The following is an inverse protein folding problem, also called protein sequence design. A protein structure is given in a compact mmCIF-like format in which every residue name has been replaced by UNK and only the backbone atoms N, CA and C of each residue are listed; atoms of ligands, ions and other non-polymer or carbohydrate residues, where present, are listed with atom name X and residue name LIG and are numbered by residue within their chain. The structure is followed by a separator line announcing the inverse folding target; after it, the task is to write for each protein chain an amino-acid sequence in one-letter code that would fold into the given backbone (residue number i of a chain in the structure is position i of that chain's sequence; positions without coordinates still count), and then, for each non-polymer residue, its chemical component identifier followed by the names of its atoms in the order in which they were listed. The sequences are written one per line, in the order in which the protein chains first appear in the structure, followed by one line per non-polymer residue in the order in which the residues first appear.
data_IF_104596105362
#
_entry.id   IF_104596105362
#
_cell.length_a   1.000
_cell.length_b   1.000
_cell.length_c   1.000
_cell.angle_alpha   90.00
_cell.angle_beta   90.00
_cell.angle_gamma   90.00
#
_symmetry.space_group_name_H-M   'P 1'
#
loop_
_entity.id
_entity.type
_entity.pdbx_description
1 polymer ?
#
# COMPACT_ATOMS: atom_id res chain seq x y z
N UNK A 1 -10.41 -2.82 -9.22
CA UNK A 1 -12.15 -3.00 -9.05
C UNK A 1 -12.11 -2.25 -8.40
N UNK A 2 -12.14 -1.76 -7.01
CA UNK A 2 -12.76 -0.42 -6.32
C UNK A 2 -13.37 0.85 -7.09
N UNK A 3 -11.95 0.97 -8.24
CA UNK A 3 -12.73 2.53 -9.16
C UNK A 3 -13.89 1.77 -10.06
N UNK A 4 -14.17 0.63 -10.45
CA UNK A 4 -15.02 0.56 -11.42
C UNK A 4 -16.51 0.75 -10.74
N UNK A 5 -16.04 0.44 -9.20
CA UNK A 5 -17.64 0.92 -8.33
C UNK A 5 -17.38 2.09 -8.21
N UNK A 6 -16.51 2.63 -7.74
CA UNK A 6 -16.87 4.26 -7.42
C UNK A 6 -17.17 4.89 -8.96
N UNK A 7 -17.55 4.84 -10.23
CA UNK A 7 -17.72 5.43 -11.46
C UNK A 7 -19.13 4.63 -11.87
N UNK A 8 -19.92 3.75 -10.93
CA UNK A 8 -21.45 2.57 -11.46
C UNK A 8 -20.92 2.25 -12.15
N UNK A 9 -19.87 1.79 -13.01
CA UNK A 9 -19.80 1.37 -14.12
C UNK A 9 -20.01 -0.47 -13.52
N UNK A 10 -21.06 -1.05 -14.58
CA UNK A 10 -21.35 -2.46 -13.85
C UNK A 10 -20.33 -3.44 -14.65
N UNK A 11 -20.20 -4.84 -14.39
CA UNK A 11 -19.16 -5.49 -14.80
C UNK A 11 -19.26 -5.77 -16.62
N UNK A 12 -20.35 -5.73 -17.19
CA UNK A 12 -21.20 -6.02 -18.13
C UNK A 12 -20.93 -4.21 -19.17
N UNK A 13 -21.03 -3.49 -18.26
CA UNK A 13 -20.60 -2.45 -19.05
C UNK A 13 -18.65 -1.98 -19.51
N UNK A 14 -17.83 -2.49 -18.04
CA UNK A 14 -16.70 -2.55 -18.70
C UNK A 14 -16.21 -3.35 -19.43
N UNK A 15 -16.69 -4.42 -20.12
CA UNK A 15 -16.64 -5.61 -20.24
C UNK A 15 -16.74 -5.28 -21.62
N UNK A 16 -17.96 -4.63 -21.76
CA UNK A 16 -18.37 -4.13 -23.23
C UNK A 16 -17.03 -2.78 -23.88
N UNK A 17 -16.77 -1.88 -22.59
CA UNK A 17 -15.81 -0.67 -22.90
C UNK A 17 -14.07 -1.66 -23.18
N UNK A 18 -14.50 -2.66 -22.86
CA UNK A 18 -12.49 -3.02 -22.87
C UNK A 18 -12.66 -4.65 -24.33
N UNK A 19 -14.01 -4.85 -24.89
CA UNK A 19 -14.86 -5.29 -26.18
C UNK A 19 -14.26 -7.23 -25.80
N UNK A 20 -14.37 -7.47 -24.36
CA UNK A 20 -14.04 -8.94 -23.44
C UNK A 20 -15.68 -9.41 -23.11
N UNK A 21 -15.62 -10.32 -22.28
CA UNK A 21 -16.74 -10.71 -21.84
C UNK A 21 -16.65 -10.36 -20.33
N UNK A 22 -17.83 -10.51 -20.12
CA UNK A 22 -18.24 -10.09 -18.14
C UNK A 22 -17.50 -10.74 -17.31
N UNK A 23 -17.56 -12.50 -17.94
CA UNK A 23 -17.13 -13.47 -16.87
C UNK A 23 -15.60 -13.15 -16.67
N UNK A 24 -14.96 -12.94 -18.05
CA UNK A 24 -13.41 -12.43 -17.72
C UNK A 24 -12.95 -11.53 -16.65
N UNK A 25 -13.84 -10.27 -17.08
CA UNK A 25 -13.42 -9.15 -15.79
C UNK A 25 -14.16 -9.86 -14.80
N UNK A 26 -15.19 -10.57 -14.32
CA UNK A 26 -15.68 -11.26 -13.16
C UNK A 26 -14.04 -12.46 -12.24
N UNK A 27 -13.56 -13.29 -13.48
CA UNK A 27 -12.49 -13.87 -13.26
C UNK A 27 -11.03 -13.14 -12.47
N UNK A 28 -10.81 -11.28 -13.17
CA UNK A 28 -10.09 -10.59 -12.60
C UNK A 28 -10.37 -10.18 -11.67
N UNK A 29 -11.76 -9.61 -11.08
CA UNK A 29 -12.31 -9.10 -10.11
C UNK A 29 -11.65 -10.09 -8.61
N UNK A 30 -11.94 -11.30 -9.16
CA UNK A 30 -12.08 -12.48 -7.97
C UNK A 30 -10.42 -13.37 -8.03
N UNK A 31 -9.69 -12.43 -8.78
CA UNK A 31 -8.39 -13.01 -8.84
C UNK A 31 -7.90 -14.21 -9.08
N UNK A 32 -9.00 -14.91 -10.08
CA UNK A 32 -8.80 -15.97 -10.24
C UNK A 32 -8.12 -16.24 -11.66
N UNK A 33 -7.79 -14.45 -12.23
CA UNK A 33 -7.26 -14.59 -13.21
C UNK A 33 -5.84 -13.70 -13.31
N UNK A 34 -4.97 -13.85 -14.01
CA UNK A 34 -4.11 -12.56 -13.77
C UNK A 34 -4.28 -12.10 -15.61
N UNK A 35 -4.76 -10.33 -15.35
CA UNK A 35 -4.78 -9.91 -16.71
C UNK A 35 -3.68 -9.31 -17.04
N UNK A 36 -3.40 -9.59 -18.91
CA UNK A 36 -2.01 -9.15 -19.34
C UNK A 36 -1.68 -7.75 -19.62
N UNK A 37 -0.90 -7.91 -19.94
CA UNK A 37 -0.04 -6.23 -20.05
C UNK A 37 -1.39 -5.36 -21.02
N UNK A 38 -1.51 -6.26 -22.42
CA UNK A 38 -2.43 -5.62 -23.09
C UNK A 38 -3.88 -5.42 -22.49
N UNK A 39 -4.26 -6.47 -21.52
CA UNK A 39 -5.33 -6.16 -20.99
C UNK A 39 -5.34 -5.21 -19.56
N UNK A 40 -4.27 -4.79 -18.91
CA UNK A 40 -4.20 -3.92 -18.18
C UNK A 40 -4.07 -2.57 -18.35
N UNK A 41 -3.43 -2.63 -20.00
CA UNK A 41 -3.85 -0.90 -21.03
C UNK A 41 -5.14 -0.71 -21.11
N UNK A 42 -5.97 -1.93 -21.70
CA UNK A 42 -7.37 -1.78 -22.28
C UNK A 42 -8.34 -1.11 -20.65
N UNK A 43 -8.23 -1.78 -19.66
CA UNK A 43 -8.81 -1.46 -18.58
C UNK A 43 -8.22 -0.30 -18.14
N UNK A 44 -7.04 0.44 -18.35
CA UNK A 44 -6.83 1.76 -17.93
C UNK A 44 -7.71 2.75 -18.37
N UNK A 45 -7.42 2.42 -20.10
CA UNK A 45 -8.06 2.98 -21.20
C UNK A 45 -9.71 3.33 -20.73
N UNK A 46 -10.10 2.32 -20.17
CA UNK A 46 -11.92 2.10 -20.12
C UNK A 46 -12.44 2.85 -18.85
N UNK A 47 -11.01 2.42 -17.46
CA UNK A 47 -11.50 2.96 -16.60
C UNK A 47 -11.45 4.58 -16.33
N UNK A 48 -10.33 5.24 -17.41
CA UNK A 48 -9.91 6.70 -17.39
C UNK A 48 -10.30 7.22 -19.09
N UNK A 49 -11.63 6.39 -18.95
CA UNK A 49 -12.09 7.35 -20.01
C UNK A 49 -12.51 8.90 -20.46
N UNK A 50 -11.92 9.27 -21.20
CA UNK A 50 -12.43 11.16 -21.19
C UNK A 50 -11.48 12.05 -20.18
N UNK A 51 -10.75 11.01 -19.53
CA UNK A 51 -9.56 11.94 -18.86
C UNK A 51 -8.46 11.73 -19.36
N UNK A 52 -7.04 12.33 -18.62
CA UNK A 52 -5.83 12.81 -19.45
C UNK A 52 -4.95 11.69 -19.70
N UNK A 53 -4.48 11.49 -20.84
CA UNK A 53 -3.48 10.41 -20.88
C UNK A 53 -2.94 9.73 -19.51
N UNK A 54 -2.04 10.76 -18.93
CA UNK A 54 -1.60 10.68 -18.10
C UNK A 54 -2.12 9.50 -16.93
N UNK A 55 -3.75 9.92 -16.27
CA UNK A 55 -4.15 9.24 -15.81
C UNK A 55 -4.39 7.80 -16.04
N UNK A 56 -4.52 7.76 -17.36
CA UNK A 56 -4.67 6.19 -17.97
C UNK A 56 -3.69 5.38 -17.87
N UNK A 57 -2.49 6.29 -18.36
CA UNK A 57 -0.89 5.15 -17.65
C UNK A 57 -0.74 5.27 -16.54
N UNK A 58 -0.98 6.15 -15.65
CA UNK A 58 -0.78 5.76 -14.13
C UNK A 58 -1.57 4.38 -13.69
N UNK A 59 -3.04 4.24 -14.28
CA UNK A 59 -3.93 3.49 -13.69
C UNK A 59 -3.39 2.25 -14.42
N UNK A 60 -2.76 1.76 -15.10
CA UNK A 60 -2.19 0.98 -16.06
C UNK A 60 -0.90 0.76 -15.34
N UNK A 61 -0.05 1.47 -15.10
CA UNK A 61 1.17 0.95 -13.64
C UNK A 61 0.58 0.56 -12.53
N UNK A 62 -0.19 1.28 -12.08
CA UNK A 62 -1.21 0.37 -11.34
C UNK A 62 -1.59 -0.90 -11.22
N UNK A 63 -2.27 -1.25 -11.95
CA UNK A 63 -2.78 -2.52 -12.74
C UNK A 63 -1.35 -3.81 -12.48
N UNK A 64 -0.65 -2.99 -13.46
CA UNK A 64 0.52 -3.95 -13.79
C UNK A 64 1.17 -4.56 -12.47
N UNK A 65 1.65 -3.47 -11.53
CA UNK A 65 2.24 -3.70 -10.21
C UNK A 65 1.50 -4.34 -9.31
N UNK A 66 0.04 -4.18 -9.48
CA UNK A 66 -0.78 -5.14 -8.68
C UNK A 66 -0.94 -7.12 -8.91
N UNK A 67 -1.20 -7.21 -10.53
CA UNK A 67 -0.68 -8.25 -10.69
C UNK A 67 0.25 -8.53 -10.80
N UNK A 68 1.39 -8.35 -10.01
CA UNK A 68 2.83 -9.56 -10.03
C UNK A 68 3.86 -9.26 -11.19
N UNK A 69 4.52 -9.96 -10.27
CA UNK A 69 6.16 -10.04 -11.28
C UNK A 69 6.06 -11.12 -12.50
N UNK A 70 5.00 -12.24 -12.48
CA UNK A 70 4.61 -12.64 -13.71
C UNK A 70 3.84 -12.03 -14.88
N UNK A 71 4.24 -10.64 -14.63
CA UNK A 71 3.98 -9.52 -15.71
C UNK A 71 4.67 -8.69 -15.98
N UNK A 72 5.16 -8.40 -15.49
CA UNK A 72 6.41 -7.72 -15.75
C UNK A 72 7.76 -8.09 -16.79
N UNK A 73 7.64 -9.17 -16.83
CA UNK A 73 9.00 -10.31 -17.81
C UNK A 73 8.62 -10.07 -18.65
N UNK A 74 7.09 -9.89 -19.17
CA UNK A 74 6.66 -9.85 -20.79
C UNK A 74 6.17 -8.51 -21.26
N UNK A 75 5.88 -7.52 -20.04
CA UNK A 75 5.68 -5.94 -20.61
C UNK A 75 7.33 -5.51 -21.21
N UNK A 76 8.58 -6.24 -21.13
CA UNK A 76 9.59 -5.74 -21.26
C UNK A 76 9.89 -5.94 -22.79
N UNK A 77 9.13 -7.15 -23.73
CA UNK A 77 9.25 -7.91 -24.45
C UNK A 77 9.05 -6.73 -26.17
N UNK A 78 8.18 -5.61 -25.79
CA UNK A 78 8.31 -4.28 -27.29
C UNK A 78 8.33 -3.40 -26.48
N UNK A 79 9.33 -2.88 -27.39
CA UNK A 79 9.61 -1.13 -26.36
C UNK A 79 8.45 -0.53 -26.97
N UNK A 80 7.07 0.09 -26.01
CA UNK A 80 6.20 1.32 -26.27
C UNK A 80 6.80 2.54 -27.44
N UNK A 81 5.87 2.88 -28.24
CA UNK A 81 6.03 4.31 -28.94
C UNK A 81 6.21 5.15 -28.18
N UNK A 82 7.49 5.91 -28.63
CA UNK A 82 8.35 6.91 -27.42
C UNK A 82 7.06 7.95 -26.45
N UNK A 83 6.01 8.02 -27.72
CA UNK A 83 5.17 8.87 -27.13
C UNK A 83 3.82 8.38 -25.83
N UNK A 84 4.01 6.65 -25.57
CA UNK A 84 3.56 6.10 -24.82
C UNK A 84 4.83 5.89 -23.48
N UNK A 85 5.80 6.20 -23.70
CA UNK A 85 7.22 6.04 -23.21
C UNK A 85 7.19 6.94 -22.30
N UNK A 86 7.47 8.46 -22.66
CA UNK A 86 6.90 9.75 -21.80
C UNK A 86 6.01 9.84 -21.11
N UNK A 87 4.97 9.34 -21.12
CA UNK A 87 3.32 9.07 -20.27
C UNK A 87 3.31 8.57 -19.31
N UNK A 88 4.41 7.19 -19.87
CA UNK A 88 4.31 6.32 -18.56
C UNK A 88 5.31 6.77 -17.56
N UNK A 89 6.73 7.30 -18.22
CA UNK A 89 8.09 7.83 -16.92
C UNK A 89 7.43 9.14 -16.18
N UNK A 90 6.41 9.59 -16.76
CA UNK A 90 5.58 10.96 -16.61
C UNK A 90 5.01 10.34 -14.67
N UNK A 91 3.69 9.28 -15.25
CA UNK A 91 3.05 8.65 -14.40
C UNK A 91 3.96 7.86 -13.24
N UNK A 92 4.69 7.08 -13.79
CA UNK A 92 6.23 6.67 -12.68
C UNK A 92 6.06 7.46 -11.37
N UNK A 93 6.78 8.81 -12.53
CA UNK A 93 7.98 10.16 -11.46
C UNK A 93 6.80 10.56 -10.21
N UNK A 94 5.31 10.81 -10.95
CA UNK A 94 4.08 11.32 -10.01
C UNK A 94 4.13 9.88 -8.88
N UNK A 95 3.92 9.03 -9.38
CA UNK A 95 3.61 7.96 -8.29
C UNK A 95 4.61 8.06 -7.32
N UNK A 96 6.11 8.00 -7.36
CA UNK A 96 7.26 7.62 -7.00
C UNK A 96 7.13 9.20 -6.06
N UNK A 97 7.05 9.79 -6.27
CA UNK A 97 7.13 11.07 -5.85
C UNK A 97 5.48 11.13 -4.56
N UNK A 98 5.07 10.66 -4.35
CA UNK A 98 3.81 10.56 -3.62
C UNK A 98 4.15 9.60 -2.67
N UNK A 99 4.62 8.33 -3.23
CA UNK A 99 5.17 7.47 -2.11
C UNK A 99 5.97 8.07 -1.57
N UNK A 100 7.36 8.66 -2.00
CA UNK A 100 8.16 9.47 -1.17
C UNK A 100 7.40 10.57 -0.59
N UNK A 101 6.96 11.14 -0.92
CA UNK A 101 5.98 12.16 0.12
C UNK A 101 5.58 11.42 1.32
N UNK A 102 4.35 10.38 1.03
CA UNK A 102 3.96 9.74 2.32
C UNK A 102 5.13 8.84 3.20
N UNK A 103 6.11 8.76 2.73
CA UNK A 103 7.36 8.13 3.71
C UNK A 103 7.76 8.91 4.41
N UNK A 104 8.04 10.02 3.99
CA UNK A 104 8.36 11.74 4.62
C UNK A 104 7.29 11.75 5.47
N UNK A 105 6.28 12.29 5.48
CA UNK A 105 5.20 12.23 6.01
C UNK A 105 5.43 11.55 7.39
N UNK A 106 5.28 10.00 7.26
CA UNK A 106 5.58 8.98 8.31
C UNK A 106 6.66 9.00 9.41
N UNK A 107 7.91 9.02 8.24
CA UNK A 107 9.14 9.36 9.44
C UNK A 107 9.08 10.82 10.31
N UNK A 108 8.78 11.95 9.55
CA UNK A 108 8.43 12.89 10.78
C UNK A 108 7.44 13.21 12.06
N UNK A 109 6.38 12.11 11.16
CA UNK A 109 5.29 11.97 12.25
C UNK A 109 6.22 10.57 13.68
N UNK A 110 7.06 9.86 13.23
CA UNK A 110 8.04 9.27 13.93
C UNK A 110 8.95 9.92 14.72
N UNK A 111 9.42 10.95 14.20
CA UNK A 111 10.43 11.71 14.77
C UNK A 111 9.82 12.39 15.75
N UNK A 112 8.76 13.35 15.13
CA UNK A 112 8.16 14.08 16.48
C UNK A 112 7.44 13.16 17.67
N UNK A 113 7.32 11.84 17.56
CA UNK A 113 6.99 10.90 18.42
C UNK A 113 7.97 10.67 19.67
N UNK A 114 9.31 10.45 18.84
CA UNK A 114 10.26 9.93 19.65
C UNK A 114 10.52 11.47 20.68
N UNK A 115 10.71 13.26 19.91
CA UNK A 115 11.01 13.94 20.31
C UNK A 115 10.02 14.31 21.93
N UNK A 116 8.95 13.70 21.70
CA UNK A 116 7.86 13.98 23.19
C UNK A 116 8.13 13.26 24.29
N UNK A 117 8.34 11.77 23.37
CA UNK A 117 8.81 10.53 24.14
C UNK A 117 10.01 11.10 25.43
N UNK A 118 11.55 11.37 24.16
CA UNK A 118 12.32 11.98 25.30
C UNK A 118 12.21 13.01 26.03
N UNK A 119 11.85 14.19 25.26
CA UNK A 119 10.75 15.25 25.92
C UNK A 119 10.55 14.79 27.32
N UNK A 120 9.26 14.00 27.57
CA UNK A 120 8.64 13.26 28.81
C UNK A 120 9.66 12.49 29.73
N UNK A 121 10.92 11.57 28.72
CA UNK A 121 11.76 10.77 30.06
C UNK A 121 12.82 12.13 30.54
N UNK A 122 12.94 13.05 30.01
CA UNK A 122 13.60 14.23 30.09
C UNK A 122 12.95 14.74 31.69
N UNK A 123 11.39 15.39 31.36
CA UNK A 123 10.81 15.65 32.46
C UNK A 123 10.58 14.75 33.36
N UNK A 124 10.49 13.57 33.39
CA UNK A 124 10.29 12.41 34.64
C UNK A 124 11.85 12.53 35.28
N UNK A 125 13.12 12.52 34.46
CA UNK A 125 14.17 12.49 35.26
C UNK A 125 14.78 13.76 36.35
N UNK A 126 14.28 15.17 35.77
CA UNK A 126 13.94 16.11 36.24
C UNK A 126 13.05 15.96 37.79
N UNK A 127 11.46 15.80 37.67
CA UNK A 127 11.34 15.44 38.92
C UNK A 127 11.60 14.47 40.12
N UNK A 128 13.15 13.66 39.73
CA UNK A 128 13.88 13.27 40.84
C UNK A 128 12.70 11.83 41.21
N UNK A 129 13.46 10.36 41.60
CA UNK A 129 12.79 9.65 41.61
C UNK A 129 12.03 9.54 42.44
N UNK A 130 10.73 9.77 42.22
CA UNK A 130 9.56 9.16 42.64
C UNK A 130 9.73 8.57 43.86
N UNK A 131 9.35 8.62 44.99
CA UNK A 131 10.08 8.05 46.00
C UNK A 131 10.13 6.76 45.66
N UNK A 132 11.58 5.89 45.98
CA UNK A 132 11.71 4.77 45.95
C UNK A 132 10.84 3.64 46.40
N UNK A 133 10.70 2.66 46.02
CA UNK A 133 9.41 1.58 45.73
C UNK A 133 10.23 0.58 46.96
N UNK A 134 11.45 1.45 47.80
CA UNK A 134 11.95 0.69 48.96
C UNK A 134 11.05 0.37 50.50
N UNK A 135 10.36 1.44 49.92
CA UNK A 135 9.14 1.91 51.15
C UNK A 135 7.74 1.24 51.43
N UNK A 136 7.98 -0.01 50.53
CA UNK A 136 6.32 -0.19 50.15
C UNK A 136 6.48 -1.87 49.43
N UNK A 137 7.41 -2.96 49.97
CA UNK A 137 7.70 -4.52 50.13
C UNK A 137 7.41 -4.74 51.93
N UNK A 138 6.08 -4.92 52.66
CA UNK A 138 5.89 -5.60 53.36
C UNK A 138 6.36 -7.18 53.45
N UNK A 139 7.16 -7.61 54.48
CA UNK A 139 7.43 -8.89 54.14
C UNK A 139 7.07 -10.09 54.03
N UNK A 140 6.25 -9.84 52.91
CA UNK A 140 4.97 -11.06 52.62
C UNK A 140 5.12 -11.91 51.63
N UNK A 141 6.27 -12.06 51.06
CA UNK A 141 6.33 -13.23 50.03
C UNK A 141 6.03 -14.62 50.48
N UNK A 142 5.33 -15.12 50.09
CA UNK A 142 4.89 -16.83 50.89
C UNK A 142 6.09 -17.61 50.52
N UNK A 143 7.05 -17.99 51.01
CA UNK A 143 7.51 -19.05 51.27
C UNK A 143 7.07 -20.07 50.18
N UNK A 144 7.65 -20.52 49.09
CA UNK A 144 7.26 -21.45 48.45
C UNK A 144 8.28 -22.80 49.06
N UNK A 145 7.16 -23.82 49.56
CA UNK A 145 8.02 -25.26 49.94
C UNK A 145 8.96 -25.77 49.00
N UNK A 146 9.65 -26.64 49.18
CA UNK A 146 10.22 -27.08 48.27
C UNK A 146 9.71 -28.59 47.60
N UNK A 147 9.58 -28.79 46.43
CA UNK A 147 8.89 -29.87 45.52
C UNK A 147 9.73 -30.90 46.18
N UNK A 148 8.71 -32.08 46.67
CA UNK A 148 9.55 -33.36 47.17
C UNK A 148 9.59 -33.94 45.71
N UNK A 149 10.76 -34.02 45.30
CA UNK A 149 10.71 -35.40 43.89
C UNK A 149 9.84 -36.51 44.33
N UNK A 150 9.65 -36.91 42.83
CA UNK A 150 8.84 -38.38 42.76
C UNK A 150 9.82 -38.63 41.21
#
# INVERSE_FOLDING_TARGET
MRRRLAQGLRQSDLAGLIGGAARTISELESGRRAPSDRMCRRLAEALERGRDPVAAARTEVELIRAAGPALVVFARRRPPRLRRARETEEARREIDATIAAERARRAAATAKFADLFEGELRAQARRGPVGSAAEAFPDRWPRVPPRRGC
#
